data_IF_629789521429
#
_entry.id   IF_629789521429
#
_cell.length_a   1.000
_cell.length_b   1.000
_cell.length_c   1.000
_cell.angle_alpha   90.00
_cell.angle_beta   90.00
_cell.angle_gamma   90.00
#
_symmetry.space_group_name_H-M   'P 1'
#
loop_
_entity.id
_entity.type
_entity.pdbx_description
1 polymer ?
#
# COMPACT_ATOMS: atom_id res chain seq x y z
N UNK A 1 -8.99 -13.91 9.31
CA UNK A 1 -9.17 -15.52 9.59
C UNK A 1 -10.34 -15.90 9.92
N UNK A 2 -11.20 -15.35 10.67
CA UNK A 2 -12.40 -15.45 11.05
C UNK A 2 -13.34 -15.64 10.19
N UNK A 3 -14.04 -16.73 9.99
CA UNK A 3 -14.88 -17.05 8.47
C UNK A 3 -16.24 -17.60 9.62
N UNK A 4 -18.10 -16.93 9.53
CA UNK A 4 -18.80 -17.69 10.53
C UNK A 4 -18.07 -18.31 11.76
N UNK A 5 -17.85 -17.11 12.90
CA UNK A 5 -17.29 -17.52 14.06
C UNK A 5 -16.27 -18.59 14.24
N UNK A 6 -15.87 -19.11 12.95
CA UNK A 6 -14.37 -20.02 13.49
C UNK A 6 -13.29 -19.45 12.73
N UNK A 7 -11.84 -19.51 13.23
CA UNK A 7 -10.48 -19.35 12.74
C UNK A 7 -10.31 -20.63 11.81
N UNK A 8 -9.66 -20.32 10.81
CA UNK A 8 -9.05 -20.80 9.59
C UNK A 8 -7.70 -21.33 9.56
N UNK A 9 -7.17 -20.25 10.41
CA UNK A 9 -5.37 -19.87 10.08
C UNK A 9 -5.45 -19.01 11.13
N UNK A 10 -4.07 -18.64 11.14
CA UNK A 10 -3.05 -18.05 12.17
C UNK A 10 -2.41 -16.79 11.67
N UNK A 11 -2.78 -15.56 11.79
CA UNK A 11 -1.22 -14.38 10.80
C UNK A 11 -0.56 -14.99 11.17
N UNK A 12 0.68 -14.94 9.78
CA UNK A 12 1.80 -14.92 10.28
C UNK A 12 3.06 -14.06 10.23
N UNK A 13 2.14 -12.95 9.11
CA UNK A 13 2.56 -11.32 9.26
C UNK A 13 1.61 -10.52 9.11
N UNK A 14 2.15 -9.11 9.34
CA UNK A 14 1.26 -8.38 8.88
C UNK A 14 2.23 -7.09 8.24
N UNK A 15 1.43 -6.55 7.29
CA UNK A 15 2.03 -5.57 6.74
C UNK A 15 1.35 -4.22 5.91
N UNK A 16 1.94 -3.22 5.60
CA UNK A 16 1.30 -2.32 5.15
C UNK A 16 1.77 -1.54 3.86
N UNK A 17 1.28 -0.73 2.87
CA UNK A 17 2.24 0.49 2.30
C UNK A 17 2.58 1.51 3.36
N UNK A 18 3.72 2.07 2.77
CA UNK A 18 4.02 3.45 3.35
C UNK A 18 5.04 3.78 2.20
N UNK A 19 5.17 5.49 2.38
CA UNK A 19 5.70 5.80 0.85
C UNK A 19 7.69 5.23 1.71
N UNK A 20 7.89 5.38 0.19
CA UNK A 20 9.30 5.02 -0.22
C UNK A 20 9.94 6.45 -1.21
N UNK A 21 10.77 6.63 -0.03
CA UNK A 21 10.74 8.26 -0.41
C UNK A 21 12.57 8.24 -1.02
N UNK A 22 12.99 8.83 -2.18
CA UNK A 22 14.21 9.17 -2.36
C UNK A 22 14.50 11.01 -2.36
N UNK A 23 15.30 11.02 -1.15
CA UNK A 23 15.58 12.24 -0.67
C UNK A 23 16.81 13.15 -1.42
N UNK A 24 17.41 12.43 -2.64
CA UNK A 24 18.36 13.56 -3.54
C UNK A 24 17.25 13.90 -4.60
N UNK A 25 16.15 12.94 -4.81
CA UNK A 25 15.01 13.78 -5.68
C UNK A 25 14.02 14.68 -5.39
N UNK A 26 13.58 14.26 -3.94
CA UNK A 26 13.17 15.35 -3.13
C UNK A 26 13.70 17.07 -3.25
N UNK A 27 15.27 16.87 -2.96
CA UNK A 27 15.84 17.91 -3.00
C UNK A 27 15.88 18.64 -4.69
N UNK A 28 15.67 17.82 -5.38
CA UNK A 28 15.62 18.22 -6.94
C UNK A 28 14.44 19.33 -7.26
N UNK A 29 13.35 18.82 -6.22
CA UNK A 29 11.83 19.30 -6.11
C UNK A 29 11.74 20.70 -5.80
N UNK A 30 12.93 20.92 -4.75
CA UNK A 30 12.62 22.05 -3.90
C UNK A 30 12.79 21.61 -2.43
N UNK A 31 11.98 20.77 -2.16
CA UNK A 31 11.82 20.00 -0.83
C UNK A 31 13.29 19.50 0.04
N UNK A 32 13.78 20.04 0.78
CA UNK A 32 14.35 19.77 2.41
C UNK A 32 14.38 18.61 2.86
N UNK A 33 13.02 18.56 3.50
CA UNK A 33 12.24 17.34 4.15
C UNK A 33 11.40 16.26 3.46
N UNK A 34 11.74 15.39 4.09
CA UNK A 34 9.76 15.14 3.17
C UNK A 34 8.55 15.49 3.79
N UNK A 35 8.25 16.34 3.07
CA UNK A 35 6.79 16.91 3.17
C UNK A 35 6.06 15.75 4.05
N UNK A 36 4.66 16.93 4.84
CA UNK A 36 4.27 16.68 5.30
C UNK A 36 2.53 16.17 5.35
N UNK A 37 2.40 16.71 3.45
CA UNK A 37 1.08 16.66 3.34
C UNK A 37 1.33 16.42 1.81
N UNK A 38 0.42 15.84 1.26
CA UNK A 38 0.25 15.46 -0.53
C UNK A 38 0.46 16.85 -1.60
N UNK A 39 -0.60 18.17 -0.37
CA UNK A 39 -0.60 18.86 -1.51
C UNK A 39 1.10 19.89 -1.46
N UNK A 40 1.39 19.78 -0.83
CA UNK A 40 2.85 20.33 -0.43
C UNK A 40 3.85 19.74 -2.01
N UNK A 41 4.11 18.36 -1.60
CA UNK A 41 4.81 17.18 -2.84
C UNK A 41 4.13 17.81 -3.68
N UNK A 42 2.61 17.52 -4.56
CA UNK A 42 2.08 17.98 -5.91
C UNK A 42 2.39 19.10 -6.45
N UNK A 43 2.27 20.91 -5.31
CA UNK A 43 2.98 21.28 -6.10
C UNK A 43 4.40 21.28 -6.39
N UNK A 44 5.53 21.04 -5.19
CA UNK A 44 6.89 20.94 -5.95
C UNK A 44 6.87 20.07 -7.16
N UNK A 45 6.31 18.95 -7.32
CA UNK A 45 5.95 18.22 -8.33
C UNK A 45 5.91 18.34 -9.74
N UNK A 46 5.14 19.10 -9.74
CA UNK A 46 4.55 20.30 -10.82
C UNK A 46 5.45 20.91 -11.54
N UNK A 47 6.71 21.40 -10.73
CA UNK A 47 7.78 22.42 -10.82
C UNK A 47 8.63 21.57 -11.81
N UNK A 48 9.07 20.10 -11.53
CA UNK A 48 9.76 19.00 -12.55
C UNK A 48 9.15 18.87 -13.92
N UNK A 49 7.93 19.07 -14.11
CA UNK A 49 7.80 18.84 -15.40
C UNK A 49 7.93 17.10 -16.10
N UNK A 50 8.21 16.25 -14.87
CA UNK A 50 8.48 15.06 -15.26
C UNK A 50 7.45 14.04 -14.09
N UNK A 51 7.23 13.01 -14.01
CA UNK A 51 6.89 11.68 -13.18
C UNK A 51 7.82 12.03 -11.91
N UNK A 52 7.00 12.02 -10.41
CA UNK A 52 7.75 12.71 -9.39
C UNK A 52 7.34 11.59 -8.55
N UNK A 53 5.71 11.16 -8.48
CA UNK A 53 5.13 9.82 -7.69
C UNK A 53 4.86 8.45 -8.94
N UNK A 54 5.17 7.33 -8.66
CA UNK A 54 5.39 6.12 -9.34
C UNK A 54 3.81 5.42 -8.52
N UNK A 55 3.15 4.84 -9.25
CA UNK A 55 1.90 3.85 -8.89
C UNK A 55 2.53 2.63 -9.77
N UNK A 56 3.24 1.68 -8.58
CA UNK A 56 3.34 0.05 -9.58
C UNK A 56 2.39 -0.59 -10.57
N UNK A 57 0.60 -0.65 -10.01
CA UNK A 57 0.30 -0.80 -11.36
C UNK A 57 -1.25 -0.30 -11.20
N UNK A 58 -2.09 -1.01 -11.76
CA UNK A 58 -3.66 -0.79 -11.66
C UNK A 58 -4.49 -1.30 -10.49
N UNK A 59 -4.01 -2.38 -10.09
CA UNK A 59 -4.70 -3.43 -9.24
C UNK A 59 -5.21 -2.72 -7.67
N UNK A 60 -5.86 -3.57 -6.96
CA UNK A 60 -6.61 -2.96 -5.55
C UNK A 60 -5.20 -2.72 -5.11
N UNK A 61 -3.84 -3.67 -4.82
CA UNK A 61 -2.79 -3.46 -3.81
C UNK A 61 -2.17 -1.60 -3.96
N UNK A 62 -2.10 -1.38 -5.17
CA UNK A 62 -1.50 -0.46 -5.95
C UNK A 62 -2.03 0.96 -5.69
N UNK A 63 -3.52 0.82 -6.17
CA UNK A 63 -4.06 1.68 -6.38
C UNK A 63 -5.02 2.63 -5.13
N UNK A 64 -5.57 1.32 -4.22
CA UNK A 64 -6.45 1.41 -3.49
C UNK A 64 -5.62 2.59 -2.44
N UNK A 65 -4.28 2.53 -2.03
CA UNK A 65 -4.07 3.76 -1.20
C UNK A 65 -3.93 5.31 -1.23
N UNK A 66 -3.84 5.16 -3.21
CA UNK A 66 -4.35 7.11 -3.51
C UNK A 66 -5.79 6.80 -3.37
N UNK A 67 -6.51 6.28 -3.83
CA UNK A 67 -7.55 6.38 -4.02
C UNK A 67 -8.44 6.45 -2.63
N UNK A 68 -8.20 5.96 -1.83
CA UNK A 68 -8.49 6.57 -0.22
C UNK A 68 -7.91 7.96 0.41
N UNK A 69 -6.58 8.08 0.01
CA UNK A 69 -6.35 9.33 0.53
C UNK A 69 -6.79 10.58 -0.02
N UNK A 70 -7.31 10.36 -1.52
CA UNK A 70 -8.08 11.60 -2.55
C UNK A 70 -9.26 11.26 -2.09
N UNK A 71 -9.86 10.73 -1.26
CA UNK A 71 -10.95 10.49 -0.36
C UNK A 71 -12.25 9.57 -1.20
N UNK A 72 -11.25 8.84 -1.63
CA UNK A 72 -12.37 8.07 -2.43
C UNK A 72 -12.78 6.38 -1.26
N UNK A 73 -14.44 6.49 -1.23
CA UNK A 73 -14.92 5.22 -0.74
C UNK A 73 -15.57 3.91 -1.67
N UNK A 74 -14.67 2.78 -1.12
CA UNK A 74 -15.57 1.74 -1.95
C UNK A 74 -16.92 0.98 -1.65
N UNK A 75 -17.13 0.87 -0.48
CA UNK A 75 -17.98 0.32 0.29
C UNK A 75 -18.48 0.62 1.18
N UNK A 76 -19.90 0.60 1.23
CA UNK A 76 -20.08 0.71 3.38
C UNK A 76 -20.01 0.30 3.94
N UNK A 77 -19.36 0.94 5.34
CA UNK A 77 -18.71 -0.12 6.71
C UNK A 77 -18.86 -1.35 6.70
N UNK A 78 -19.95 -1.60 6.31
CA UNK A 78 -20.86 -3.55 6.43
C UNK A 78 -20.07 -4.33 5.30
N UNK A 79 -18.91 -3.71 4.68
CA UNK A 79 -18.95 -4.39 3.07
C UNK A 79 -20.51 -4.80 2.14
N UNK A 80 -21.20 -4.33 2.72
CA UNK A 80 -22.74 -5.22 1.85
C UNK A 80 -22.92 -4.09 0.55
N UNK A 81 -22.29 -2.89 -0.22
CA UNK A 81 -22.29 -2.71 -1.22
C UNK A 81 -21.69 -1.66 -1.83
N UNK A 82 -21.58 -1.39 -2.44
CA UNK A 82 -20.51 -0.61 -3.77
C UNK A 82 -21.66 0.87 -3.99
N UNK A 83 -22.78 0.22 -4.24
CA UNK A 83 -23.69 1.25 -5.36
C UNK A 83 -24.11 2.55 -3.86
N UNK A 84 -23.59 3.68 -4.06
CA UNK A 84 -23.58 5.30 -3.54
C UNK A 84 -22.19 5.23 -2.46
N UNK A 85 -21.12 4.45 -2.76
CA UNK A 85 -20.17 4.65 -2.37
C UNK A 85 -18.88 4.87 -3.50
N UNK A 86 -18.95 3.59 -4.48
CA UNK A 86 -17.59 3.67 -5.07
C UNK A 86 -18.27 4.47 -6.33
N UNK A 87 -19.54 4.70 -6.55
CA UNK A 87 -20.05 5.91 -7.55
C UNK A 87 -20.45 7.22 -6.84
N UNK A 88 -19.99 7.47 -5.50
CA UNK A 88 -20.59 9.01 -4.85
C UNK A 88 -19.46 9.65 -5.14
N UNK A 89 -19.67 11.25 -5.86
CA UNK A 89 -19.69 12.67 -5.83
C UNK A 89 -17.48 12.41 -5.25
N UNK A 90 -17.54 11.96 -4.06
CA UNK A 90 -16.04 11.70 -3.11
C UNK A 90 -15.27 10.73 -3.85
N UNK A 91 -16.17 9.88 -4.46
CA UNK A 91 -15.65 9.10 -5.04
C UNK A 91 -14.93 9.10 -6.19
N UNK A 92 -15.78 9.53 -7.50
CA UNK A 92 -15.61 10.38 -8.72
C UNK A 92 -14.27 11.40 -8.43
N UNK A 93 -14.67 12.00 -7.78
CA UNK A 93 -13.74 13.29 -6.97
C UNK A 93 -12.47 12.94 -6.98
N UNK A 94 -12.26 11.60 -6.40
CA UNK A 94 -10.74 11.25 -5.75
C UNK A 94 -10.61 10.78 -6.94
N UNK A 95 -10.95 9.58 -7.86
CA UNK A 95 -10.29 9.08 -8.96
C UNK A 95 -10.43 9.79 -10.16
N UNK A 96 -11.06 11.31 -10.22
CA UNK A 96 -10.34 12.43 -11.10
C UNK A 96 -9.38 13.06 -10.75
N UNK A 97 -9.01 13.28 -9.38
CA UNK A 97 -7.31 13.74 -8.52
C UNK A 97 -6.34 12.78 -9.51
N UNK A 98 -6.64 11.81 -9.41
CA UNK A 98 -5.24 10.55 -9.98
C UNK A 98 -5.02 10.94 -11.48
N UNK A 99 -6.00 10.62 -12.26
CA UNK A 99 -6.39 11.25 -13.55
C UNK A 99 -5.58 12.95 -13.73
N UNK A 100 -5.85 13.74 -13.10
CA UNK A 100 -5.36 15.01 -13.30
C UNK A 100 -3.53 15.16 -13.32
N UNK A 101 -3.18 14.25 -12.07
CA UNK A 101 -2.04 14.49 -11.47
C UNK A 101 -1.08 13.31 -12.79
N UNK A 102 -1.59 12.58 -13.29
CA UNK A 102 -1.46 11.62 -14.32
C UNK A 102 -1.09 12.84 -15.89
N UNK A 103 -2.08 13.18 -16.02
CA UNK A 103 -2.47 14.04 -17.07
C UNK A 103 -1.11 15.34 -16.82
N UNK A 104 -1.07 16.05 -15.67
CA UNK A 104 -0.56 16.99 -15.20
C UNK A 104 1.41 16.24 -14.84
N UNK A 105 1.70 15.26 -15.25
CA UNK A 105 2.62 14.62 -15.13
C UNK A 105 3.55 14.33 -13.80
N UNK A 106 2.97 14.78 -12.78
CA UNK A 106 3.20 14.71 -11.36
C UNK A 106 2.71 12.62 -10.71
N UNK A 107 2.25 12.23 -10.89
CA UNK A 107 1.89 10.54 -11.10
C UNK A 107 2.11 9.96 -12.32
N UNK A 108 2.46 8.85 -12.46
CA UNK A 108 2.89 7.83 -13.60
C UNK A 108 2.18 6.05 -12.60
N UNK A 109 1.36 5.43 -13.91
CA UNK A 109 1.04 4.70 -13.63
C UNK A 109 1.87 3.34 -14.87
N UNK A 110 2.70 2.45 -14.35
CA UNK A 110 3.52 1.63 -14.83
C UNK A 110 2.72 0.58 -15.89
N UNK A 111 1.59 0.12 -15.24
CA UNK A 111 0.44 -0.64 -16.27
C UNK A 111 -0.41 0.12 -17.28
N UNK A 112 -0.16 1.30 -17.14
CA UNK A 112 -1.34 2.39 -18.30
C UNK A 112 0.10 2.82 -19.50
N UNK A 113 1.18 3.19 -18.38
CA UNK A 113 1.85 4.32 -19.73
C UNK A 113 3.66 3.22 -19.90
N UNK A 114 3.47 2.81 -19.10
CA UNK A 114 5.43 1.48 -19.45
C UNK A 114 5.82 2.35 -18.99
N UNK A 115 6.21 3.18 -17.70
CA UNK A 115 6.93 3.85 -16.97
C UNK A 115 7.61 2.86 -16.47
N UNK A 116 9.12 3.08 -16.21
CA UNK A 116 9.93 2.70 -15.15
C UNK A 116 9.27 2.04 -14.24
N UNK A 117 9.65 0.68 -13.71
CA UNK A 117 9.01 0.07 -12.40
C UNK A 117 10.02 0.88 -11.18
N UNK A 118 8.72 1.07 -10.45
CA UNK A 118 8.78 1.75 -9.41
C UNK A 118 10.23 1.33 -8.38
N UNK A 119 10.55 0.09 -8.76
CA UNK A 119 11.89 -0.14 -7.36
C UNK A 119 12.79 -0.18 -7.98
N UNK A 120 13.44 0.06 -9.60
CA UNK A 120 14.14 0.80 -10.08
C UNK A 120 14.04 2.22 -10.06
N UNK A 121 13.13 2.77 -10.70
CA UNK A 121 13.12 4.46 -10.79
C UNK A 121 13.45 5.18 -9.68
N UNK A 122 12.77 4.96 -8.58
CA UNK A 122 13.33 5.42 -7.02
C UNK A 122 14.83 5.80 -7.29
N UNK A 123 15.24 5.08 -7.63
CA UNK A 123 16.90 5.83 -7.58
C UNK A 123 17.45 6.69 -8.31
N UNK A 124 16.58 7.36 -9.10
CA UNK A 124 17.14 8.47 -10.30
C UNK A 124 15.46 9.36 -10.70
N UNK A 125 14.71 8.83 -10.49
CA UNK A 125 13.26 9.00 -11.33
C UNK A 125 12.67 9.68 -10.59
N UNK A 126 11.92 8.76 -9.42
CA UNK A 126 10.41 9.23 -8.58
C UNK A 126 11.15 9.57 -7.32
N UNK A 127 10.87 10.75 -6.64
CA UNK A 127 10.84 11.22 -5.46
C UNK A 127 10.69 9.85 -4.63
N UNK A 128 8.97 9.65 -4.74
CA UNK A 128 7.78 8.73 -3.50
C UNK A 128 6.93 7.61 -4.38
N UNK A 129 7.08 6.44 -3.65
CA UNK A 129 6.01 5.39 -4.26
C UNK A 129 5.81 4.60 -3.29
N UNK A 130 4.54 4.46 -3.20
CA UNK A 130 4.30 3.70 -1.69
C UNK A 130 4.19 1.91 -2.17
N UNK A 131 5.22 1.49 -0.99
CA UNK A 131 5.42 -0.06 -0.89
C UNK A 131 5.29 -0.73 0.37
N UNK A 132 5.69 -1.94 0.49
CA UNK A 132 5.49 -2.45 2.06
C UNK A 132 6.99 -2.72 1.93
N UNK A 133 7.04 -2.80 3.65
CA UNK A 133 8.49 -3.43 3.95
C UNK A 133 9.78 -4.17 3.46
N UNK A 134 8.81 -5.55 2.57
CA UNK A 134 10.15 -5.82 1.48
C UNK A 134 10.95 -5.29 1.03
N UNK A 135 10.39 -4.04 0.63
CA UNK A 135 11.58 -3.60 -0.29
C UNK A 135 12.90 -3.14 0.37
N UNK A 136 12.92 -2.75 1.72
CA UNK A 136 14.23 -2.23 2.43
C UNK A 136 14.87 -3.85 2.79
N UNK A 137 14.27 -4.68 3.09
CA UNK A 137 14.64 -6.19 3.10
C UNK A 137 15.60 -6.70 2.12
N UNK A 138 14.63 -6.23 0.68
CA UNK A 138 15.26 -6.56 -0.52
C UNK A 138 16.60 -5.95 -1.03
N UNK A 139 16.86 -4.39 -0.69
CA UNK A 139 17.42 -3.30 -0.55
C UNK A 139 18.51 -2.94 0.28
N UNK A 140 19.13 -3.27 0.86
CA UNK A 140 19.77 -3.33 2.39
C UNK A 140 20.69 -1.86 2.51
N UNK A 141 21.22 -1.17 0.87
CA UNK A 141 21.89 -0.45 1.18
C UNK A 141 20.85 1.16 0.94
N UNK A 142 19.78 0.81 0.55
CA UNK A 142 18.97 2.01 0.41
C UNK A 142 18.53 3.21 1.24
N UNK A 143 18.92 2.88 2.77
CA UNK A 143 19.21 4.10 3.25
C UNK A 143 20.33 4.76 2.90
N UNK A 144 21.87 4.04 2.58
CA UNK A 144 22.97 4.57 2.23
C UNK A 144 22.42 5.71 1.23
N UNK A 145 21.50 5.03 0.32
CA UNK A 145 21.14 5.87 -1.12
C UNK A 145 20.74 7.21 -0.83
N UNK A 146 19.72 7.10 0.27
CA UNK A 146 19.11 8.65 0.44
C UNK A 146 17.86 7.90 0.09
N UNK A 147 17.30 6.96 0.36
CA UNK A 147 16.47 6.14 -0.17
C UNK A 147 15.41 6.01 1.21
N UNK A 148 14.28 6.53 2.04
CA UNK A 148 14.08 6.31 3.03
C UNK A 148 12.94 5.75 3.25
N UNK A 149 12.22 4.98 4.67
CA UNK A 149 10.97 4.97 4.74
C UNK A 149 10.15 6.08 5.29
N UNK A 150 8.58 6.48 5.13
CA UNK A 150 8.39 7.57 5.99
C UNK A 150 6.70 6.74 6.17
N UNK A 151 5.63 7.69 6.61
CA UNK A 151 4.41 7.52 6.73
C UNK A 151 3.96 8.85 5.56
N UNK A 152 2.91 7.99 4.43
CA UNK A 152 2.09 9.02 3.68
C UNK A 152 2.02 10.14 4.03
N UNK A 153 2.25 10.96 3.10
CA UNK A 153 1.97 12.76 3.37
C UNK A 153 0.48 12.45 3.40
N UNK A 154 -0.25 13.55 3.99
CA UNK A 154 -1.87 13.40 4.34
C UNK A 154 -2.18 14.13 3.28
N UNK A 155 -3.60 13.91 2.78
CA UNK A 155 -4.07 14.98 1.76
C UNK A 155 -5.49 15.35 2.69
N UNK A 156 -5.84 16.62 2.85
CA UNK A 156 -6.83 17.22 3.42
C UNK A 156 -6.97 16.73 4.65
N UNK A 157 -5.48 16.18 5.07
CA UNK A 157 -6.05 15.95 6.71
C UNK A 157 -5.75 14.17 6.71
N UNK A 158 -6.37 13.52 5.51
CA UNK A 158 -6.50 12.26 5.53
C UNK A 158 -5.30 11.44 5.16
N UNK A 159 -5.17 9.98 5.98
CA UNK A 159 -4.24 9.44 6.03
C UNK A 159 -4.61 7.90 5.28
N UNK A 160 -4.17 7.46 4.05
CA UNK A 160 -4.62 6.57 3.91
C UNK A 160 -3.11 4.71 3.71
N UNK A 161 -3.64 3.99 3.85
CA UNK A 161 -2.90 2.42 3.26
C UNK A 161 -3.60 1.58 3.36
N UNK A 162 -2.81 0.56 2.77
CA UNK A 162 -3.84 -0.77 2.63
C UNK A 162 -2.90 -1.83 3.18
N UNK A 163 -3.65 -2.67 4.08
CA UNK A 163 -3.02 -3.57 5.32
C UNK A 163 -3.09 -4.98 4.22
N UNK A 164 -1.81 -5.35 4.26
CA UNK A 164 -2.01 -6.79 4.26
C UNK A 164 -1.36 -7.66 4.93
N UNK A 165 -0.60 -8.62 4.99
CA UNK A 165 -0.19 -10.17 5.74
C UNK A 165 -0.40 -11.21 5.33
N UNK A 166 0.52 -12.20 5.26
CA UNK A 166 -0.02 -13.93 4.92
C UNK A 166 -0.28 -14.58 6.21
N UNK A 167 -1.59 -15.71 5.65
CA UNK A 167 -2.05 -16.68 7.08
C UNK A 167 -1.17 -18.01 6.59
N UNK A 168 -0.41 -18.26 8.14
CA UNK A 168 -0.72 -19.89 7.52
C UNK A 168 -1.87 -20.88 8.13
N UNK A 169 -2.12 -21.39 7.45
CA UNK A 169 -3.76 -22.55 7.74
C UNK A 169 -2.86 -24.29 7.55
N UNK A 170 -4.26 -24.87 8.11
CA UNK A 170 -3.73 -26.33 8.47
C UNK A 170 -4.38 -27.03 6.94
N UNK A 171 -4.46 -27.77 5.75
CA UNK A 171 -5.42 -28.02 5.23
C UNK A 171 -6.19 -29.00 5.70
N UNK A 172 -7.44 -29.32 5.85
CA UNK A 172 -7.98 -30.05 6.15
C UNK A 172 -8.14 -31.96 5.66
N UNK A 173 -7.21 -32.12 4.66
CA UNK A 173 -6.51 -33.32 3.64
C UNK A 173 -5.85 -33.22 4.32
N UNK A 174 -4.80 -32.89 5.59
CA UNK A 174 -3.50 -33.29 5.69
C UNK A 174 -3.60 -34.62 6.05
N UNK A 175 -2.40 -35.10 5.79
CA UNK A 175 -2.12 -36.66 6.68
C UNK A 175 -1.45 -36.32 8.46
N UNK A 176 -1.49 -35.44 8.49
CA UNK A 176 -0.42 -34.92 10.02
C UNK A 176 -1.05 -33.41 10.17
N UNK A 177 -2.13 -33.54 10.78
CA UNK A 177 -2.79 -31.89 10.98
C UNK A 177 -2.19 -31.61 12.02
N UNK A 178 -2.09 -32.68 13.07
CA UNK A 178 -1.47 -32.22 14.76
C UNK A 178 0.41 -32.22 14.41
N UNK A 179 0.69 -32.36 13.61
CA UNK A 179 2.30 -31.87 13.45
C UNK A 179 2.36 -30.91 12.74
N UNK A 180 1.39 -30.49 11.54
CA UNK A 180 0.97 -29.36 10.89
C UNK A 180 0.73 -27.77 11.96
N UNK A 181 -0.14 -28.24 12.84
CA UNK A 181 -0.62 -27.21 13.74
C UNK A 181 0.56 -26.65 14.27
N UNK A 182 1.02 -27.53 15.14
CA UNK A 182 2.57 -27.18 15.49
C UNK A 182 3.49 -26.19 15.17
N UNK A 183 3.98 -26.66 13.93
CA UNK A 183 3.99 -25.52 13.02
C UNK A 183 3.97 -24.53 12.71
N UNK A 184 2.74 -24.19 12.58
CA UNK A 184 1.83 -22.87 12.07
C UNK A 184 2.06 -22.46 13.75
N UNK A 185 1.82 -23.09 14.99
CA UNK A 185 1.91 -22.41 16.19
C UNK A 185 3.57 -21.95 15.77
N UNK A 186 4.48 -22.64 16.03
CA UNK A 186 6.30 -22.57 16.41
C UNK A 186 6.33 -21.04 15.37
N UNK A 187 5.41 -21.22 14.05
CA UNK A 187 5.62 -19.77 13.25
C UNK A 187 5.09 -18.20 14.05
N UNK A 188 4.18 -18.63 14.59
CA UNK A 188 3.87 -17.36 15.56
C UNK A 188 4.74 -17.48 16.52
N UNK A 189 5.33 -18.18 16.69
CA UNK A 189 6.69 -17.93 18.65
C UNK A 189 7.72 -16.36 18.06
N UNK A 190 7.88 -15.87 19.06
CA UNK A 190 8.29 -14.79 19.70
C UNK A 190 9.57 -14.80 18.55
N UNK A 191 10.59 -15.93 18.62
CA UNK A 191 11.81 -16.03 17.99
C UNK A 191 11.88 -15.85 16.46
N UNK A 192 10.67 -16.61 15.63
CA UNK A 192 10.39 -16.82 14.39
C UNK A 192 9.60 -15.71 13.96
N UNK A 193 9.18 -14.57 14.72
CA UNK A 193 8.55 -13.63 14.48
C UNK A 193 9.76 -12.10 14.40
N UNK A 194 10.49 -12.33 15.30
CA UNK A 194 11.79 -11.58 14.86
C UNK A 194 13.11 -12.05 14.09
N UNK A 195 12.53 -12.95 13.66
CA UNK A 195 13.64 -13.34 12.31
C UNK A 195 12.80 -13.58 11.13
N UNK A 196 11.59 -12.69 11.25
CA UNK A 196 10.20 -12.51 10.18
C UNK A 196 11.09 -11.23 9.96
N UNK A 197 10.93 -10.14 11.07
CA UNK A 197 11.48 -8.41 11.12
C UNK A 197 12.66 -8.72 10.07
N UNK A 198 13.56 -9.58 10.74
CA UNK A 198 14.85 -9.32 9.90
C UNK A 198 14.79 -9.21 8.63
N UNK A 199 13.86 -10.48 8.06
CA UNK A 199 13.46 -10.45 6.72
C UNK A 199 12.34 -9.45 6.04
N UNK A 200 12.04 -8.04 6.75
CA UNK A 200 11.64 -7.41 5.94
C UNK A 200 9.55 -7.50 6.45
N UNK A 201 9.65 -8.47 6.77
CA UNK A 201 8.03 -8.57 7.50
C UNK A 201 7.75 -8.27 8.77
N UNK A 202 6.76 -7.34 9.14
CA UNK A 202 6.19 -6.87 10.20
C UNK A 202 5.63 -8.13 11.36
N UNK A 203 5.90 -7.68 12.79
CA UNK A 203 5.76 -8.88 13.65
C UNK A 203 3.94 -8.95 13.79
N UNK A 204 3.44 -9.84 14.13
CA UNK A 204 2.00 -10.22 14.65
C UNK A 204 1.79 -10.35 15.92
N UNK A 205 2.38 -10.13 16.75
CA UNK A 205 2.82 -9.90 17.92
C UNK A 205 2.86 -8.75 18.86
N UNK A 206 1.92 -8.45 20.12
CA UNK A 206 1.49 -6.94 20.27
C UNK A 206 2.96 -6.52 20.76
N UNK A 207 3.67 -7.38 21.34
CA UNK A 207 4.63 -7.31 22.38
C UNK A 207 6.10 -6.86 21.55
N UNK A 208 5.91 -7.30 20.35
CA UNK A 208 7.19 -6.73 19.36
C UNK A 208 6.82 -5.64 19.01
N UNK A 209 5.51 -4.96 18.95
CA UNK A 209 5.34 -3.99 18.11
C UNK A 209 6.06 -2.74 18.89
N UNK A 210 5.97 -2.46 20.13
CA UNK A 210 6.80 -1.82 20.89
C UNK A 210 8.05 -2.29 21.56
N UNK A 211 8.74 -3.09 21.04
CA UNK A 211 9.74 -3.80 21.18
C UNK A 211 11.31 -2.88 20.59
N UNK A 212 12.50 -2.69 21.30
CA UNK A 212 13.63 -1.95 20.80
C UNK A 212 13.88 -2.10 19.42
N UNK A 213 14.18 -3.78 19.09
CA UNK A 213 14.14 -4.13 17.65
C UNK A 213 12.94 -3.39 16.54
N UNK A 214 12.26 -3.19 16.63
CA UNK A 214 10.69 -2.09 15.81
C UNK A 214 11.20 -0.59 16.59
N UNK A 215 11.40 -0.29 17.27
CA UNK A 215 11.28 1.13 17.67
C UNK A 215 12.20 2.24 17.11
N UNK A 216 13.39 1.30 17.70
CA UNK A 216 14.77 1.89 17.20
C UNK A 216 15.45 1.63 15.54
N UNK A 217 14.61 1.18 14.64
CA UNK A 217 14.23 0.68 13.55
C UNK A 217 14.26 1.99 12.29
N UNK A 218 14.84 2.70 11.44
CA UNK A 218 14.17 3.68 11.51
C UNK A 218 13.10 3.54 10.21
N UNK A 219 13.10 2.19 9.55
CA UNK A 219 11.93 1.69 8.60
C UNK A 219 11.05 1.03 9.36
N UNK A 220 11.10 -0.18 10.30
CA UNK A 220 9.76 -0.53 10.79
C UNK A 220 9.53 0.02 11.35
N UNK A 221 9.55 1.22 12.37
CA UNK A 221 8.64 2.39 13.34
C UNK A 221 7.59 2.94 12.28
N UNK A 222 8.71 3.39 11.14
CA UNK A 222 7.26 4.13 10.22
C UNK A 222 5.86 2.88 9.74
N UNK A 223 6.49 2.18 9.60
CA UNK A 223 5.25 1.17 8.98
C UNK A 223 4.45 0.66 9.88
N UNK A 224 4.94 0.71 11.52
CA UNK A 224 4.07 0.70 12.24
C UNK A 224 2.93 1.44 12.91
N UNK A 225 3.77 2.89 12.46
CA UNK A 225 2.82 3.89 12.37
C UNK A 225 1.72 4.06 11.57
N UNK A 226 2.21 3.76 10.11
CA UNK A 226 1.20 3.83 9.01
C UNK A 226 0.50 3.09 9.02
N UNK A 227 0.35 1.72 9.91
CA UNK A 227 -0.36 0.79 10.22
C UNK A 227 -1.73 1.02 10.48
N UNK A 228 -1.69 2.61 11.78
CA UNK A 228 -3.11 2.96 12.41
C UNK A 228 -3.80 2.91 11.03
N UNK A 229 -3.63 3.82 9.88
CA UNK A 229 -4.08 4.39 9.02
C UNK A 229 -4.49 3.26 8.10
N UNK A 230 -4.43 2.18 7.81
CA UNK A 230 -4.20 0.61 6.93
C UNK A 230 -5.81 0.52 6.68
N UNK A 231 -6.35 0.40 5.88
CA UNK A 231 -7.72 -0.20 5.56
C UNK A 231 -7.42 -1.78 4.96
N UNK A 232 -8.32 -2.61 5.45
CA UNK A 232 -8.57 -3.63 4.99
C UNK A 232 -8.95 -3.59 3.47
N UNK A 233 -8.63 -4.76 2.58
CA UNK A 233 -9.29 -4.68 1.43
C UNK A 233 -10.60 -5.37 1.32
N UNK A 234 -11.29 -5.38 0.90
CA UNK A 234 -12.75 -5.86 0.77
C UNK A 234 -13.05 -7.46 0.94
N UNK A 235 -13.14 -7.75 1.95
CA UNK A 235 -13.59 -9.19 2.57
C UNK A 235 -14.34 -10.28 2.21
N UNK A 236 -14.40 -10.58 0.98
CA UNK A 236 -15.28 -10.75 -0.21
C UNK A 236 -14.90 -12.46 -0.34
N UNK A 237 -15.75 -13.42 -0.43
CA UNK A 237 -15.59 -14.53 -0.99
C UNK A 237 -15.18 -14.39 -2.59
N UNK A 238 -15.64 -13.52 -3.10
CA UNK A 238 -15.72 -12.87 -5.13
C UNK A 238 -14.42 -12.00 -4.87
N UNK A 239 -13.35 -11.90 -4.23
CA UNK A 239 -12.55 -10.82 -3.96
C UNK A 239 -11.64 -10.63 -4.93
N UNK A 240 -11.35 -12.11 -6.15
CA UNK A 240 -10.67 -12.03 -7.51
C UNK A 240 -11.66 -10.97 -7.99
N UNK A 241 -13.13 -11.34 -8.64
CA UNK A 241 -13.50 -10.86 -9.52
C UNK A 241 -14.19 -9.44 -8.97
N UNK A 242 -13.83 -9.06 -8.16
CA UNK A 242 -14.05 -7.57 -7.23
C UNK A 242 -12.66 -6.60 -8.10
N UNK A 243 -11.40 -7.48 -7.82
CA UNK A 243 -10.00 -7.20 -8.03
C UNK A 243 -9.90 -7.27 -9.39
N UNK A 244 -10.32 -8.24 -10.37
CA UNK A 244 -10.66 -7.81 -11.67
C UNK A 244 -11.48 -6.61 -12.11
N UNK A 245 -12.76 -6.76 -11.71
CA UNK A 245 -13.67 -5.35 -12.33
C UNK A 245 -12.98 -4.08 -11.90
N UNK A 246 -11.91 -4.02 -10.44
CA UNK A 246 -11.34 -2.92 -10.46
C UNK A 246 -10.16 -2.59 -11.65
N UNK A 247 -9.39 -3.79 -11.80
CA UNK A 247 -8.03 -3.32 -12.54
C UNK A 247 -8.81 -2.91 -13.92
N UNK A 248 -9.76 -3.66 -14.61
CA UNK A 248 -10.36 -3.16 -16.01
C UNK A 248 -11.26 -2.01 -15.73
N UNK A 249 -11.60 -1.49 -14.84
CA UNK A 249 -12.10 -0.10 -14.45
C UNK A 249 -11.32 0.80 -14.75
N UNK A 250 -10.46 0.98 -13.87
CA UNK A 250 -9.08 1.74 -13.90
C UNK A 250 -8.19 1.84 -15.02
N UNK A 251 -8.20 0.55 -15.71
CA UNK A 251 -7.44 0.52 -17.11
C UNK A 251 -8.22 0.77 -18.07
N UNK A 252 -10.09 1.38 -18.34
CA UNK A 252 -10.25 1.84 -19.08
C UNK A 252 -10.57 3.27 -18.70
N UNK A 253 -10.67 3.64 -17.72
CA UNK A 253 -10.16 5.43 -17.40
C UNK A 253 -8.96 5.76 -18.25
N UNK A 254 -7.98 4.99 -17.94
CA UNK A 254 -6.91 5.76 -18.29
C UNK A 254 -5.97 5.29 -19.78
N UNK A 255 -6.17 4.26 -19.93
CA UNK A 255 -6.05 3.51 -21.65
C UNK A 255 -6.83 3.77 -22.31
N UNK A 256 -8.28 3.87 -22.41
CA UNK A 256 -9.20 3.68 -22.92
C UNK A 256 -9.97 5.47 -23.07
N UNK A 257 -9.84 6.01 -22.06
CA UNK A 257 -10.43 7.72 -21.86
C UNK A 257 -11.54 7.27 -21.78
N UNK A 258 -11.99 6.21 -20.36
CA UNK A 258 -13.48 6.35 -20.23
C UNK A 258 -13.55 7.17 -19.18
N UNK A 259 -15.10 7.95 -19.09
CA UNK A 259 -15.55 9.16 -18.29
C UNK A 259 -15.42 8.39 -17.08
N UNK A 260 -15.12 8.98 -15.72
CA UNK A 260 -14.41 8.23 -15.03
C UNK A 260 -15.89 7.97 -14.14
N UNK A 261 -17.00 8.90 -14.20
CA UNK A 261 -18.12 8.67 -13.30
C UNK A 261 -19.13 7.63 -13.82
N UNK A 262 -18.94 7.50 -15.21
CA UNK A 262 -19.77 6.35 -16.36
C UNK A 262 -18.70 5.06 -15.43
N UNK A 263 -17.56 4.91 -15.34
CA UNK A 263 -16.94 3.78 -15.10
C UNK A 263 -16.45 3.37 -14.04
N UNK A 264 -17.14 4.21 -12.85
CA UNK A 264 -17.32 3.91 -11.21
C UNK A 264 -18.90 3.65 -10.74
N UNK A 265 -19.65 3.95 -11.90
CA UNK A 265 -20.87 3.42 -11.75
C UNK A 265 -21.13 1.96 -12.30
#
# INVERSE_FOLDING_TARGET
>A
NLYQGKYYGLPLDTNCKAAVVNTNVLKELGLDEIPATMEEFIEAAKTRGTYSLNVSGVGDWDMYPYFWLFGGVLTDDGFTTASGYLDSDASIAAMQKIVELHDEKVLTIRDVDGSVDAWDGINSEYAMFFEGPWYFGSYEDSLSKGITAATIPTYEGRSASVVGGEDIAVFATSAHPEAAYEFAKFMTSEDVQLAMLEAGQLPILKSLVSSEAVQSNPVWSVYMQQMESAKARIPSPNNSAIQEIWSETVTSIFVDGADVAQALH
#
